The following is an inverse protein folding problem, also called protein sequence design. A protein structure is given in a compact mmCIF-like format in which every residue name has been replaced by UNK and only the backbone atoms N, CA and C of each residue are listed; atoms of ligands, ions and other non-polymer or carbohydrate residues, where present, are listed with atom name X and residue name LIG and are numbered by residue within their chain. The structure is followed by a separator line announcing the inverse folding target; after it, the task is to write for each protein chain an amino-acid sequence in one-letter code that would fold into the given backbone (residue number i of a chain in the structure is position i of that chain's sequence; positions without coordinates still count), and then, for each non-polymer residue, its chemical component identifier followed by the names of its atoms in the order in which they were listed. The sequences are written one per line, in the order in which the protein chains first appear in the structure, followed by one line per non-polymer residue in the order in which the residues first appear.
data_IF_368154237681
#
_entry.id   IF_368154237681
#
_cell.length_a   1.000
_cell.length_b   1.000
_cell.length_c   1.000
_cell.angle_alpha   90.00
_cell.angle_beta   90.00
_cell.angle_gamma   90.00
#
_symmetry.space_group_name_H-M   'P 1'
#
loop_
_entity.id
_entity.type
_entity.pdbx_description
1 polymer ?
#
# COMPACT_ATOMS: atom_id res chain seq x y z
N UNK A 1 -8.90 17.95 -59.88
CA UNK A 1 -9.46 17.21 -58.74
C UNK A 1 -10.80 17.18 -58.79
N UNK A 2 -12.06 16.95 -58.60
CA UNK A 2 -13.41 17.35 -58.87
C UNK A 2 -13.62 17.59 -57.55
N UNK A 3 -14.67 18.66 -57.34
CA UNK A 3 -15.37 18.92 -55.88
C UNK A 3 -15.99 18.04 -55.20
N UNK A 4 -16.36 16.54 -55.81
CA UNK A 4 -17.06 15.64 -55.40
C UNK A 4 -16.13 14.50 -54.85
N UNK A 5 -15.23 14.68 -55.24
CA UNK A 5 -14.08 13.69 -54.82
C UNK A 5 -13.06 14.03 -53.30
N UNK A 6 -13.03 15.88 -53.16
CA UNK A 6 -12.95 16.20 -51.95
C UNK A 6 -14.11 16.38 -50.66
N UNK A 7 -14.87 15.84 -51.33
CA UNK A 7 -16.06 15.68 -50.16
C UNK A 7 -16.11 14.25 -49.72
N UNK A 8 -15.78 13.46 -50.86
CA UNK A 8 -15.78 12.11 -50.46
C UNK A 8 -14.73 11.66 -49.67
N UNK A 9 -13.25 12.17 -49.48
CA UNK A 9 -12.29 12.14 -48.55
C UNK A 9 -12.08 12.71 -47.69
N UNK A 10 -13.04 14.34 -47.51
CA UNK A 10 -13.54 14.89 -46.01
C UNK A 10 -14.49 14.08 -44.99
N UNK A 11 -15.38 13.06 -46.33
CA UNK A 11 -16.18 12.54 -44.83
C UNK A 11 -15.33 10.68 -44.77
N UNK A 12 -14.62 10.12 -45.29
CA UNK A 12 -14.04 9.32 -45.00
C UNK A 12 -12.64 9.55 -43.96
N UNK A 13 -12.48 10.86 -44.10
CA UNK A 13 -11.14 10.83 -42.93
C UNK A 13 -12.10 11.34 -41.33
N UNK A 14 -13.42 12.00 -41.32
CA UNK A 14 -14.24 12.50 -40.65
C UNK A 14 -14.72 10.59 -39.86
N UNK A 15 -14.93 10.30 -40.82
CA UNK A 15 -15.86 8.73 -40.19
C UNK A 15 -14.33 7.91 -39.58
N UNK A 16 -13.44 7.62 -39.97
CA UNK A 16 -11.72 7.21 -39.27
C UNK A 16 -11.61 7.54 -38.06
N UNK A 17 -11.84 9.34 -38.08
CA UNK A 17 -11.50 9.68 -37.19
C UNK A 17 -12.46 9.52 -35.94
N UNK A 18 -13.57 9.25 -36.05
CA UNK A 18 -14.61 8.69 -35.02
C UNK A 18 -14.03 7.59 -34.53
N UNK A 19 -13.99 6.20 -35.42
CA UNK A 19 -13.48 4.79 -34.71
C UNK A 19 -12.64 5.31 -34.16
N UNK A 20 -11.15 5.83 -34.72
CA UNK A 20 -9.77 5.88 -33.66
C UNK A 20 -10.08 6.04 -32.06
N UNK A 21 -11.19 7.18 -32.01
CA UNK A 21 -11.50 7.62 -30.64
C UNK A 21 -12.22 6.22 -29.79
N UNK A 22 -13.46 5.86 -30.65
CA UNK A 22 -13.30 4.49 -30.01
C UNK A 22 -12.81 3.32 -29.30
N UNK A 23 -11.45 3.22 -29.64
CA UNK A 23 -10.77 2.20 -29.53
C UNK A 23 -9.54 2.52 -28.35
N UNK A 24 -9.50 4.17 -28.68
CA UNK A 24 -8.81 5.00 -27.46
C UNK A 24 -9.11 4.89 -25.96
N UNK A 25 -10.45 4.49 -25.31
CA UNK A 25 -10.85 4.22 -24.61
C UNK A 25 -9.69 3.07 -23.22
N UNK A 26 -8.79 4.00 -22.73
CA UNK A 26 -8.14 2.52 -21.77
C UNK A 26 -8.89 1.90 -20.88
N UNK A 27 -8.87 0.97 -21.27
CA UNK A 27 -9.53 0.03 -19.98
C UNK A 27 -9.38 0.27 -18.75
N UNK A 28 -10.37 0.80 -18.10
CA UNK A 28 -10.66 1.17 -16.89
C UNK A 28 -10.25 0.30 -15.69
N UNK A 29 -8.56 0.06 -15.34
CA UNK A 29 -8.48 -0.70 -14.73
C UNK A 29 -8.10 0.08 -13.25
N UNK A 30 -8.60 -0.38 -11.94
CA UNK A 30 -8.94 1.30 -11.10
C UNK A 30 -7.40 1.95 -10.79
N UNK A 31 -7.54 2.95 -11.45
CA UNK A 31 -6.44 3.32 -11.17
C UNK A 31 -6.06 4.45 -9.93
N UNK A 32 -5.37 3.66 -8.52
CA UNK A 32 -5.34 4.04 -7.26
C UNK A 32 -4.31 5.05 -7.62
N UNK A 33 -4.49 6.18 -6.94
CA UNK A 33 -3.25 7.05 -7.41
C UNK A 33 -1.92 7.60 -6.19
N UNK A 34 -1.24 6.93 -6.63
CA UNK A 34 -0.09 6.43 -5.62
C UNK A 34 0.54 7.48 -5.11
N UNK A 35 -0.28 8.40 -4.35
CA UNK A 35 0.60 9.94 -3.66
C UNK A 35 0.04 9.27 -1.92
N UNK A 36 -1.12 8.51 -1.78
CA UNK A 36 -1.40 7.82 -0.29
C UNK A 36 -1.46 6.30 -0.26
N UNK A 37 -1.78 5.96 -1.49
CA UNK A 37 -1.60 4.02 -1.25
C UNK A 37 -0.48 3.36 -0.32
N UNK A 38 -0.87 3.65 1.34
CA UNK A 38 -0.15 2.63 1.56
C UNK A 38 -0.06 1.11 1.86
N UNK A 39 1.20 1.00 1.64
CA UNK A 39 1.13 -0.36 1.19
C UNK A 39 1.14 -1.78 1.42
N UNK A 40 0.12 -1.14 2.69
CA UNK A 40 -0.66 -2.17 3.78
C UNK A 40 -1.75 -2.43 2.66
N UNK A 41 -2.28 -1.71 1.98
CA UNK A 41 -3.59 -2.18 1.30
C UNK A 41 -3.41 -3.21 0.03
N UNK A 42 -2.23 -3.18 -0.44
CA UNK A 42 -2.12 -3.98 -1.53
C UNK A 42 -1.22 -5.42 -1.40
N UNK A 43 -0.75 -5.63 -0.02
CA UNK A 43 -0.58 -6.84 0.61
C UNK A 43 -0.93 -7.38 1.65
N UNK A 44 -2.56 -7.42 1.90
CA UNK A 44 -2.90 -8.03 3.21
C UNK A 44 -3.42 -9.77 2.49
N UNK A 45 -1.65 -10.27 2.70
CA UNK A 45 -2.30 -11.81 2.54
C UNK A 45 -3.28 -12.59 3.79
N UNK A 46 -4.45 -12.90 3.83
CA UNK A 46 -5.00 -13.68 5.28
C UNK A 46 -3.90 -14.31 5.91
N UNK A 47 -3.50 -14.21 7.26
CA UNK A 47 -2.74 -15.17 8.19
C UNK A 47 -2.56 -15.67 8.03
N UNK A 48 -1.53 -16.86 8.00
CA UNK A 48 -2.22 -18.29 8.02
C UNK A 48 -1.77 -18.56 9.21
N UNK A 49 -2.36 -20.08 9.35
CA UNK A 49 -2.31 -21.15 11.11
C UNK A 49 -1.30 -20.07 11.55
N UNK A 50 -0.06 -20.29 11.32
CA UNK A 50 1.13 -20.29 11.72
C UNK A 50 1.44 -18.63 12.58
N UNK A 51 1.23 -17.81 11.32
CA UNK A 51 0.92 -16.10 11.80
C UNK A 51 -0.19 -15.99 12.83
N UNK A 52 -1.58 -16.78 12.82
CA UNK A 52 -2.53 -16.29 13.95
C UNK A 52 -1.48 -17.14 15.07
N UNK A 53 -1.14 -18.25 15.36
CA UNK A 53 -0.49 -18.73 16.41
C UNK A 53 0.47 -18.00 17.16
N UNK A 54 1.22 -17.66 16.08
CA UNK A 54 2.56 -16.72 16.95
C UNK A 54 1.71 -15.32 17.23
N UNK A 55 0.67 -15.18 16.78
CA UNK A 55 -0.02 -13.79 16.73
C UNK A 55 -0.62 -14.14 18.27
N UNK A 56 -1.83 -15.12 18.98
CA UNK A 56 -1.98 -15.49 19.45
C UNK A 56 -1.25 -15.88 21.13
N UNK A 57 0.32 -16.39 20.78
CA UNK A 57 0.97 -17.14 21.50
C UNK A 57 1.99 -15.36 22.56
N UNK A 58 1.67 -14.46 21.86
CA UNK A 58 2.22 -12.89 22.22
C UNK A 58 1.21 -12.46 22.76
N UNK A 59 -0.13 -12.57 22.44
CA UNK A 59 -0.88 -11.80 22.96
C UNK A 59 -1.48 -12.12 24.31
N UNK A 60 -1.64 -13.52 24.61
CA UNK A 60 -1.91 -14.15 26.01
C UNK A 60 -0.28 -13.76 26.86
N UNK A 61 0.54 -13.37 26.72
CA UNK A 61 1.32 -12.92 27.90
C UNK A 61 1.08 -11.88 28.27
N UNK A 62 0.75 -10.86 27.17
CA UNK A 62 -0.24 -9.30 27.69
C UNK A 62 -1.77 -9.30 28.40
N UNK A 63 -2.22 -10.57 28.67
CA UNK A 63 -3.38 -10.29 29.14
C UNK A 63 -2.64 -11.01 30.59
N UNK A 64 -1.66 -11.60 31.44
CA UNK A 64 -1.48 -11.91 32.49
C UNK A 64 -0.62 -10.81 33.17
N UNK A 65 -0.11 -10.06 32.84
CA UNK A 65 0.22 -8.87 33.43
C UNK A 65 -0.30 -7.23 32.97
N UNK A 66 0.10 -6.52 33.56
CA UNK A 66 -0.35 -5.12 33.53
C UNK A 66 1.24 -4.28 33.87
N UNK A 67 0.97 -3.22 32.53
CA UNK A 67 2.39 -2.83 32.49
C UNK A 67 2.23 -1.34 33.09
N UNK A 68 3.11 -0.69 34.00
CA UNK A 68 2.84 0.21 34.77
C UNK A 68 3.74 1.31 34.56
N UNK A 69 4.78 0.78 34.16
CA UNK A 69 6.11 2.17 33.58
C UNK A 69 6.80 1.06 32.57
N UNK A 70 7.23 1.89 31.32
CA UNK A 70 7.91 1.23 30.49
C UNK A 70 8.96 2.93 30.73
N UNK A 71 10.22 2.33 29.92
CA UNK A 71 11.37 3.56 29.47
C UNK A 71 12.20 2.88 28.46
N UNK A 72 12.55 3.68 27.19
CA UNK A 72 12.99 2.92 26.68
C UNK A 72 14.23 4.04 25.95
N UNK A 73 15.39 3.53 26.25
CA UNK A 73 16.26 4.67 25.80
C UNK A 73 16.94 4.45 23.89
N UNK A 74 16.66 5.38 23.13
CA UNK A 74 17.37 4.96 22.21
C UNK A 74 18.14 5.95 21.67
N UNK A 75 19.88 5.33 21.17
CA UNK A 75 20.83 5.96 20.41
C UNK A 75 20.82 5.58 19.16
N UNK A 76 20.46 7.17 18.37
CA UNK A 76 20.54 6.83 16.89
C UNK A 76 21.90 7.51 16.31
N UNK A 77 22.68 7.70 17.27
CA UNK A 77 24.04 9.12 16.41
C UNK A 77 24.92 7.67 15.70
N UNK A 78 24.57 6.70 15.99
CA UNK A 78 25.59 5.78 14.44
C UNK A 78 25.05 5.92 13.20
N UNK A 79 24.40 6.85 12.31
CA UNK A 79 24.32 6.94 11.09
C UNK A 79 24.91 6.02 10.16
N UNK A 80 26.58 6.71 10.23
CA UNK A 80 27.39 5.63 9.60
C UNK A 80 27.26 4.16 9.82
N UNK A 81 27.10 3.67 10.67
CA UNK A 81 26.75 2.11 10.77
C UNK A 81 25.23 1.30 10.72
N UNK A 82 24.38 2.50 10.62
CA UNK A 82 23.12 2.36 9.73
C UNK A 82 22.87 1.56 11.21
N UNK A 83 23.15 1.61 12.64
CA UNK A 83 22.80 1.15 13.71
C UNK A 83 22.23 2.00 14.99
N UNK A 84 20.90 1.45 15.15
CA UNK A 84 20.00 1.70 16.76
C UNK A 84 20.86 1.12 17.65
N UNK A 85 21.34 1.35 19.04
CA UNK A 85 21.00 1.14 19.92
C UNK A 85 20.13 1.35 21.04
N UNK A 86 19.24 0.68 21.58
CA UNK A 86 18.39 0.73 22.53
C UNK A 86 18.20 -0.53 23.72
N UNK A 87 17.81 0.36 25.02
CA UNK A 87 18.02 -0.07 26.28
C UNK A 87 15.92 0.22 26.90
N UNK A 88 15.95 -1.31 27.17
CA UNK A 88 14.25 -1.19 27.63
C UNK A 88 13.79 -1.25 29.07
N UNK A 89 13.66 -0.54 29.78
CA UNK A 89 13.13 -1.09 31.08
C UNK A 89 11.73 -1.58 31.48
N UNK A 90 10.88 -2.30 31.79
CA UNK A 90 9.25 -2.66 31.49
C UNK A 90 9.06 -2.80 33.17
N UNK A 91 8.25 -1.82 33.73
CA UNK A 91 7.98 -2.39 35.21
C UNK A 91 6.30 -2.78 34.75
N UNK A 92 6.28 -3.69 35.49
CA UNK A 92 4.80 -4.63 35.60
C UNK A 92 4.40 -5.35 36.88
N UNK A 93 3.33 -5.51 36.76
CA UNK A 93 2.27 -6.10 38.05
C UNK A 93 1.55 -7.48 37.17
N UNK A 94 1.44 -8.92 38.24
CA UNK A 94 0.51 -9.32 37.33
C UNK A 94 -1.10 -9.01 37.66
N UNK A 95 -1.39 -9.72 36.70
CA UNK A 95 -3.15 -9.27 36.84
C UNK A 95 -3.86 -10.48 37.85
N UNK A 96 -5.01 -9.73 38.07
CA UNK A 96 -5.41 -10.89 39.59
C UNK A 96 -6.73 -11.65 38.60
#
# INVERSE_FOLDING_TARGET
MNATQIKLSLSCLLVASIFCNLVAQPEQDAFIPCHHAQQHLLYRHKPSELDIQLMENSNRRSDSIDIINYTIDIDITNYSGKSIKANTKVSFVPKQ
#
